data_IF_625654609926
#
_entry.id   IF_625654609926
#
_cell.length_a   1.000
_cell.length_b   1.000
_cell.length_c   1.000
_cell.angle_alpha   90.00
_cell.angle_beta   90.00
_cell.angle_gamma   90.00
#
_symmetry.space_group_name_H-M   'P 1'
#
loop_
_entity.id
_entity.type
_entity.pdbx_description
1 polymer ?
#
# COMPACT_ATOMS: atom_id res chain seq x y z
N UNK A 1 39.89 3.82 -28.60
CA UNK A 1 39.44 4.61 -28.67
C UNK A 1 37.78 4.02 -28.27
N UNK A 2 37.84 3.10 -27.34
CA UNK A 2 36.53 2.44 -27.30
C UNK A 2 36.05 1.94 -25.96
N UNK A 3 36.37 3.20 -25.53
CA UNK A 3 36.53 3.18 -23.84
C UNK A 3 35.45 3.85 -23.10
N UNK A 4 34.55 5.13 -23.67
CA UNK A 4 33.63 5.74 -22.97
C UNK A 4 32.40 5.59 -23.59
N UNK A 5 31.83 5.13 -24.69
CA UNK A 5 30.40 5.00 -25.10
C UNK A 5 30.28 2.95 -24.74
N UNK A 6 31.36 2.38 -25.39
CA UNK A 6 31.51 0.72 -24.12
C UNK A 6 30.56 1.16 -22.61
N UNK A 7 31.73 1.57 -22.45
CA UNK A 7 31.39 1.92 -20.67
C UNK A 7 30.07 2.48 -20.65
N UNK A 8 29.34 3.30 -21.25
CA UNK A 8 28.00 4.45 -20.62
C UNK A 8 27.03 3.03 -20.98
N UNK A 9 27.47 2.26 -22.47
CA UNK A 9 26.41 0.70 -22.37
C UNK A 9 26.45 -0.28 -21.35
N UNK A 10 27.69 -0.05 -21.14
CA UNK A 10 27.89 -1.24 -19.77
C UNK A 10 27.62 -1.02 -18.67
N UNK A 11 27.40 0.50 -18.26
CA UNK A 11 26.92 1.51 -16.92
C UNK A 11 24.69 1.54 -17.35
N UNK A 12 24.23 1.47 -18.64
CA UNK A 12 22.71 1.61 -18.98
C UNK A 12 23.12 -0.10 -19.49
N UNK A 13 23.69 -0.73 -19.50
CA UNK A 13 23.15 -2.07 -18.91
C UNK A 13 22.76 -2.86 -18.12
N UNK A 14 23.94 -2.42 -17.16
CA UNK A 14 24.20 -2.58 -15.26
C UNK A 14 22.79 -1.48 -14.82
N UNK A 15 22.23 -0.22 -15.46
CA UNK A 15 20.87 0.07 -14.73
C UNK A 15 19.66 -0.18 -15.37
N UNK A 16 19.70 -0.86 -16.22
CA UNK A 16 18.26 -1.34 -17.00
C UNK A 16 18.19 -3.06 -16.77
N UNK A 17 16.77 -2.93 -16.57
CA UNK A 17 16.08 -4.59 -16.46
C UNK A 17 16.79 -5.65 -17.37
N UNK A 18 17.44 -6.70 -16.95
CA UNK A 18 18.03 -7.73 -17.70
C UNK A 18 16.81 -8.09 -18.72
N UNK A 19 16.76 -7.75 -20.03
CA UNK A 19 16.58 -8.76 -21.05
C UNK A 19 17.23 -9.35 -21.69
N UNK A 20 16.11 -10.48 -22.66
CA UNK A 20 16.83 -11.79 -23.11
C UNK A 20 17.61 -11.15 -24.26
N UNK A 21 17.67 -9.97 -25.29
CA UNK A 21 18.22 -9.29 -26.07
C UNK A 21 19.74 -9.15 -25.28
N UNK A 22 19.65 -8.29 -24.10
CA UNK A 22 20.95 -8.05 -23.55
C UNK A 22 21.77 -9.16 -23.04
N UNK A 23 20.84 -10.24 -22.46
CA UNK A 23 21.69 -11.43 -21.93
C UNK A 23 22.34 -12.02 -23.30
N UNK A 24 21.44 -12.06 -24.97
CA UNK A 24 22.03 -12.42 -25.61
C UNK A 24 23.25 -12.01 -26.40
N UNK A 25 22.94 -10.29 -25.84
CA UNK A 25 24.59 -9.77 -26.44
C UNK A 25 25.87 -10.07 -25.52
N UNK A 26 25.96 -9.98 -24.47
CA UNK A 26 26.55 -10.60 -23.65
C UNK A 26 27.54 -11.58 -23.81
N UNK A 27 26.53 -12.61 -24.07
CA UNK A 27 27.29 -14.27 -24.28
C UNK A 27 27.75 -14.34 -25.81
N UNK A 28 27.30 -13.27 -26.64
CA UNK A 28 27.58 -13.38 -28.26
C UNK A 28 29.10 -12.83 -27.89
N UNK A 29 29.32 -11.85 -27.26
CA UNK A 29 30.69 -11.41 -27.08
C UNK A 29 31.48 -12.07 -26.27
N UNK A 30 30.90 -12.77 -25.49
CA UNK A 30 31.91 -13.85 -24.91
C UNK A 30 32.37 -14.75 -25.79
N UNK A 31 31.18 -15.17 -26.57
CA UNK A 31 31.92 -16.58 -28.26
C UNK A 31 32.55 -15.62 -28.69
N UNK A 32 32.55 -14.56 -29.03
CA UNK A 32 33.50 -14.01 -30.02
C UNK A 32 34.91 -13.78 -29.59
N UNK A 33 35.15 -13.74 -28.25
CA UNK A 33 36.16 -13.25 -27.18
C UNK A 33 36.97 -15.04 -26.97
N UNK A 34 36.06 -16.28 -27.36
CA UNK A 34 36.46 -17.12 -27.44
C UNK A 34 36.39 -18.04 -25.82
N UNK A 35 35.80 -17.21 -24.51
CA UNK A 35 35.30 -17.31 -23.38
C UNK A 35 34.41 -18.22 -22.99
N UNK A 36 33.40 -18.50 -24.45
CA UNK A 36 31.85 -19.69 -23.96
C UNK A 36 32.53 -19.98 -25.33
N UNK A 37 31.03 -21.22 -25.64
CA UNK A 37 30.55 -21.82 -26.97
C UNK A 37 29.33 -21.41 -27.28
N UNK A 38 29.02 -21.75 -28.79
CA UNK A 38 27.93 -21.58 -29.25
C UNK A 38 26.60 -22.29 -28.19
N UNK A 39 27.29 -23.75 -28.38
CA UNK A 39 26.31 -24.73 -27.20
C UNK A 39 25.92 -24.40 -26.07
N UNK A 40 27.01 -23.44 -25.41
CA UNK A 40 26.48 -22.94 -24.29
C UNK A 40 25.62 -21.52 -23.88
N UNK A 41 25.79 -21.04 -25.13
CA UNK A 41 25.07 -19.56 -25.56
C UNK A 41 23.31 -19.81 -24.98
N UNK A 42 22.56 -20.69 -25.20
CA UNK A 42 21.01 -20.16 -24.50
C UNK A 42 21.13 -20.50 -23.06
N UNK A 43 21.79 -21.54 -22.68
CA UNK A 43 22.09 -22.05 -20.95
C UNK A 43 22.52 -20.72 -20.24
N UNK A 44 23.71 -20.14 -20.87
CA UNK A 44 23.93 -18.71 -19.96
C UNK A 44 23.31 -17.68 -20.06
N UNK A 45 22.34 -17.57 -21.59
CA UNK A 45 21.58 -16.39 -21.33
C UNK A 45 20.05 -17.00 -20.27
N UNK A 46 20.34 -17.67 -20.57
CA UNK A 46 18.46 -18.27 -19.25
C UNK A 46 19.10 -18.09 -17.79
N UNK A 47 20.51 -18.39 -17.37
CA UNK A 47 21.25 -18.52 -16.20
C UNK A 47 21.04 -16.50 -15.84
N UNK A 48 21.77 -16.18 -16.72
CA UNK A 48 22.04 -14.59 -17.04
C UNK A 48 20.44 -13.70 -16.35
N UNK A 49 19.49 -14.48 -16.97
CA UNK A 49 17.37 -13.86 -17.04
C UNK A 49 17.48 -13.79 -15.88
N UNK A 50 17.55 -15.64 -15.29
CA UNK A 50 17.26 -16.59 -13.72
C UNK A 50 17.51 -15.07 -12.73
N UNK A 51 19.00 -15.25 -13.01
CA UNK A 51 19.83 -14.43 -11.98
C UNK A 51 19.76 -12.91 -11.80
N UNK A 52 18.62 -12.10 -13.20
CA UNK A 52 19.00 -10.75 -12.91
C UNK A 52 17.63 -10.77 -12.23
N UNK A 53 16.57 -11.32 -12.43
CA UNK A 53 15.15 -11.77 -12.10
C UNK A 53 15.33 -11.71 -10.29
N UNK A 54 15.87 -12.77 -10.12
CA UNK A 54 16.57 -12.63 -8.64
C UNK A 54 16.82 -11.74 -7.67
N UNK A 55 18.12 -11.44 -8.90
CA UNK A 55 18.53 -9.53 -7.93
C UNK A 55 17.54 -8.83 -7.77
N UNK A 56 16.90 -8.49 -8.74
CA UNK A 56 15.46 -7.48 -8.58
C UNK A 56 14.53 -7.78 -7.63
N UNK A 57 14.40 -8.83 -7.31
CA UNK A 57 13.30 -9.53 -6.14
C UNK A 57 13.39 -9.52 -4.76
N UNK A 58 15.20 -9.20 -4.93
CA UNK A 58 15.79 -9.44 -3.26
C UNK A 58 15.88 -7.73 -3.21
N UNK A 59 16.19 -6.79 -4.58
CA UNK A 59 16.39 -5.40 -4.21
C UNK A 59 15.47 -4.79 -3.91
N UNK A 60 13.85 -4.97 -4.65
CA UNK A 60 12.36 -4.78 -4.68
C UNK A 60 12.15 -4.69 -2.95
N UNK A 61 12.54 -6.11 -2.57
CA UNK A 61 12.60 -6.54 -0.83
C UNK A 61 13.18 -5.96 -0.15
N UNK A 62 14.51 -5.01 -0.27
CA UNK A 62 15.44 -4.71 0.46
C UNK A 62 14.90 -3.01 0.20
N UNK A 63 14.51 -2.42 -0.76
CA UNK A 63 13.80 -0.93 -0.72
C UNK A 63 12.69 -1.36 0.02
N UNK A 64 11.78 -1.81 -0.16
CA UNK A 64 10.84 -2.07 0.62
C UNK A 64 10.70 -1.67 2.26
N UNK A 65 11.68 -2.79 2.23
CA UNK A 65 11.94 -2.72 3.68
C UNK A 65 12.19 -1.38 4.04
N UNK A 66 13.82 -0.75 3.36
CA UNK A 66 13.85 0.71 3.98
C UNK A 66 12.77 1.31 3.67
N UNK A 67 12.23 1.52 3.08
CA UNK A 67 10.57 2.12 2.96
C UNK A 67 10.30 2.38 3.83
N UNK A 68 9.48 1.19 4.19
CA UNK A 68 8.68 0.80 5.30
C UNK A 68 9.32 1.01 6.75
N UNK A 69 10.40 0.97 7.03
CA UNK A 69 11.54 1.54 8.33
C UNK A 69 11.67 2.76 8.10
N UNK A 70 11.80 3.59 7.45
CA UNK A 70 11.89 4.83 7.80
C UNK A 70 10.45 5.34 7.57
N UNK A 71 9.56 5.14 6.89
CA UNK A 71 7.90 5.27 7.13
C UNK A 71 7.42 5.37 8.83
N UNK A 72 7.99 4.11 9.48
CA UNK A 72 7.90 3.97 10.85
C UNK A 72 8.95 4.65 11.49
N UNK A 73 10.27 5.08 11.33
CA UNK A 73 10.94 6.06 11.84
C UNK A 73 10.37 7.80 11.80
N UNK A 74 9.83 7.94 10.52
CA UNK A 74 8.89 9.21 10.16
C UNK A 74 7.32 9.28 11.36
N UNK A 75 7.10 8.10 12.09
CA UNK A 75 5.99 7.92 12.93
C UNK A 75 4.66 8.01 11.72
N UNK A 76 4.47 7.86 10.45
CA UNK A 76 3.69 8.10 9.55
C UNK A 76 2.68 6.24 10.09
N UNK A 77 1.79 6.54 10.17
CA UNK A 77 0.95 5.43 10.36
C UNK A 77 0.76 5.41 8.95
N UNK A 78 0.68 3.67 9.00
CA UNK A 78 0.14 2.59 7.72
C UNK A 78 -1.48 2.63 7.56
N UNK A 79 -1.72 2.76 6.34
CA UNK A 79 -3.27 2.04 6.17
C UNK A 79 -3.63 1.48 7.11
N UNK A 80 -2.80 0.24 6.73
CA UNK A 80 -3.38 -1.15 7.90
C UNK A 80 -3.37 -0.80 9.60
N UNK A 81 -2.54 0.61 10.08
CA UNK A 81 -2.73 1.10 11.16
C UNK A 81 -3.71 1.35 11.41
N UNK A 82 -4.14 2.53 10.54
CA UNK A 82 -5.36 3.01 10.55
C UNK A 82 -6.89 1.80 10.79
N UNK A 83 -6.59 1.23 9.80
CA UNK A 83 -7.47 -0.09 9.97
C UNK A 83 -7.78 -0.55 10.84
N UNK A 84 -6.71 -1.26 11.56
CA UNK A 84 -6.61 -1.31 13.52
C UNK A 84 -7.25 -0.71 14.46
N UNK A 85 -6.51 0.60 14.00
CA UNK A 85 -7.36 1.57 15.33
C UNK A 85 -9.01 1.53 14.95
N UNK A 86 -9.24 1.61 13.99
CA UNK A 86 -10.67 1.51 13.53
C UNK A 86 -11.45 0.47 14.39
N UNK A 87 -10.93 -0.51 14.00
CA UNK A 87 -11.34 -1.73 14.60
C UNK A 87 -11.53 -2.25 16.39
N UNK A 88 -10.76 -1.34 16.24
CA UNK A 88 -10.61 -1.57 18.11
C UNK A 88 -11.42 -0.41 18.33
N UNK A 89 -11.51 0.74 18.22
CA UNK A 89 -12.15 1.70 18.66
C UNK A 89 -13.62 1.19 18.64
N UNK A 90 -14.23 0.89 17.06
CA UNK A 90 -15.71 -0.04 17.13
C UNK A 90 -15.78 -1.36 18.12
N UNK A 91 -14.91 -2.00 18.53
CA UNK A 91 -14.92 -3.05 19.54
C UNK A 91 -14.65 -2.13 21.08
N UNK A 92 -14.44 -1.32 21.36
CA UNK A 92 -14.70 -0.42 22.77
C UNK A 92 -15.79 0.48 22.27
N UNK A 93 -16.21 0.86 21.36
CA UNK A 93 -17.74 1.58 21.67
C UNK A 93 -18.88 0.31 21.45
N UNK A 94 -18.54 -0.59 21.07
CA UNK A 94 -19.61 -1.69 21.36
C UNK A 94 -19.68 -2.18 22.47
N UNK A 95 -18.43 -2.11 23.45
CA UNK A 95 -18.28 -2.74 24.86
C UNK A 95 -18.55 -1.28 25.98
N UNK A 96 -18.51 -0.27 25.60
CA UNK A 96 -18.84 1.08 26.24
C UNK A 96 -20.62 0.93 26.25
N UNK A 97 -21.07 0.69 25.14
CA UNK A 97 -22.58 0.78 24.85
C UNK A 97 -23.02 -0.52 25.83
N UNK A 98 -22.35 -1.92 25.96
CA UNK A 98 -22.68 -2.73 26.76
C UNK A 98 -22.93 -2.28 27.77
N UNK A 99 -21.87 -2.09 28.56
CA UNK A 99 -21.48 -1.60 29.81
C UNK A 99 -22.37 -0.35 30.24
N UNK A 100 -22.84 0.47 29.51
CA UNK A 100 -23.85 1.52 29.89
C UNK A 100 -25.01 1.27 29.67
N UNK A 101 -25.48 -0.27 29.53
CA UNK A 101 -26.83 -0.70 29.51
C UNK A 101 -27.80 0.46 28.53
N UNK A 102 -28.96 -0.61 28.69
CA UNK A 102 -29.85 0.64 27.86
C UNK A 102 -30.20 1.74 28.46
N UNK A 103 -29.97 2.94 27.56
CA UNK A 103 -29.91 3.95 28.58
C UNK A 103 -31.32 3.97 28.86
N UNK A 104 -32.24 4.55 30.07
CA UNK A 104 -33.36 4.51 30.45
C UNK A 104 -34.08 5.04 29.95
N UNK A 105 -35.08 4.21 29.07
CA UNK A 105 -36.14 4.59 28.37
C UNK A 105 -36.39 6.34 29.16
N UNK A 106 -36.84 6.67 27.71
CA UNK A 106 -37.57 8.41 28.08
C UNK A 106 -39.00 7.92 28.58
N UNK A 107 -39.30 8.09 30.24
CA UNK A 107 -40.85 8.43 30.56
C UNK A 107 -40.51 8.92 31.47
N UNK A 108 -40.10 10.11 31.73
CA UNK A 108 -41.10 10.89 33.01
C UNK A 108 -42.28 11.63 32.65
N UNK A 109 -43.25 10.43 32.76
CA UNK A 109 -44.43 11.54 32.13
C UNK A 109 -44.86 11.57 33.65
N UNK A 110 -44.67 12.79 34.44
CA UNK A 110 -45.28 13.35 35.42
C UNK A 110 -45.01 14.76 35.32
N UNK A 111 -46.09 15.82 34.88
CA UNK A 111 -46.96 17.05 35.52
C UNK A 111 -45.80 18.20 36.04
N UNK A 112 -45.99 19.03 35.03
CA UNK A 112 -46.95 20.23 34.75
C UNK A 112 -47.75 21.18 33.91
N UNK A 113 -49.17 21.20 33.90
CA UNK A 113 -50.64 21.46 34.53
C UNK A 113 -50.35 22.27 32.41
N UNK A 114 -51.09 21.81 31.58
CA UNK A 114 -51.09 22.62 30.56
C UNK A 114 -51.92 23.63 30.77
N UNK A 115 -51.91 25.02 30.30
CA UNK A 115 -52.62 26.23 30.13
C UNK A 115 -53.81 25.92 29.39
N UNK A 116 -55.11 26.33 29.96
CA UNK A 116 -56.27 25.90 29.44
C UNK A 116 -56.59 26.70 28.07
N UNK A 117 -56.96 25.72 26.97
CA UNK A 117 -57.71 26.20 25.81
C UNK A 117 -59.30 26.22 25.61
N UNK A 118 -59.20 27.35 25.78
CA UNK A 118 -61.21 27.67 25.99
C UNK A 118 -61.72 28.51 24.95
N UNK A 119 -61.68 27.87 23.51
CA UNK A 119 -62.66 28.68 22.40
C UNK A 119 -64.56 28.03 22.53
N UNK A 120 -64.96 28.37 22.13
CA UNK A 120 -65.39 29.73 21.07
C UNK A 120 -67.01 30.28 21.51
N UNK A 121 -67.05 31.58 20.99
CA UNK A 121 -68.26 32.09 20.72
C UNK A 121 -68.64 33.38 20.29
N UNK A 122 -68.70 33.48 18.73
CA UNK A 122 -69.66 33.63 17.79
C UNK A 122 -70.65 34.92 18.14
N UNK A 123 -70.34 35.99 17.36
CA UNK A 123 -71.77 36.80 17.53
C UNK A 123 -71.49 38.27 18.14
N UNK A 124 -72.13 39.38 18.05
CA UNK A 124 -72.99 39.79 16.69
C UNK A 124 -72.42 41.46 17.26
N UNK A 125 -72.50 42.12 15.92
CA UNK A 125 -72.62 44.26 15.93
C UNK A 125 -71.94 44.74 17.03
N UNK A 126 -71.37 46.09 16.18
CA UNK A 126 -71.67 47.09 15.72
C UNK A 126 -70.52 48.09 15.02
#
# INVERSE_FOLDING_TARGET
MRTMLDKALDLAFGAADMTRERAQAIVDELIRRGEATREQSNTMVEDLLRRGQQQREELRTLIRREVSDTMSRMNMATRDDTARLERRIQELETLVEDLRGPAPTATTESTIVPPPEVAPAAETTE
#
